data_IF_898804497165
#
_entry.id   IF_898804497165
#
_cell.length_a   1.000
_cell.length_b   1.000
_cell.length_c   1.000
_cell.angle_alpha   90.00
_cell.angle_beta   90.00
_cell.angle_gamma   90.00
#
_symmetry.space_group_name_H-M   'P 1'
#
loop_
_entity.id
_entity.type
_entity.pdbx_description
1 polymer ?
#
# COMPACT_ATOMS: atom_id res chain seq x y z
N UNK A 1 -7.01 11.05 8.33
CA UNK A 1 -6.47 10.51 7.12
C UNK A 1 -5.19 10.46 7.48
N UNK A 2 -4.38 9.54 6.01
CA UNK A 2 -2.63 9.72 5.56
C UNK A 2 -2.31 11.66 5.15
N UNK A 3 -1.26 11.72 5.34
CA UNK A 3 -0.82 13.44 5.48
C UNK A 3 0.56 13.11 4.27
N UNK A 4 0.55 14.23 3.71
CA UNK A 4 1.23 13.95 2.54
C UNK A 4 3.01 14.04 3.08
N UNK A 5 4.32 13.29 2.85
CA UNK A 5 5.20 13.63 3.22
C UNK A 5 5.75 14.95 3.44
N UNK A 6 6.55 15.58 4.29
CA UNK A 6 7.48 16.66 4.86
C UNK A 6 8.15 16.62 3.64
N UNK A 7 8.79 17.98 2.75
CA UNK A 7 10.06 18.01 2.19
C UNK A 7 11.00 17.99 3.55
N UNK A 8 11.69 17.28 2.82
CA UNK A 8 13.40 17.35 3.28
C UNK A 8 14.35 17.86 2.60
N UNK A 9 15.50 18.13 3.58
CA UNK A 9 16.49 18.46 2.60
C UNK A 9 18.11 17.29 2.44
N UNK A 10 18.60 17.26 1.65
CA UNK A 10 19.46 16.51 1.21
C UNK A 10 18.85 14.82 0.38
N UNK A 11 19.68 13.82 0.77
CA UNK A 11 19.90 12.79 0.18
C UNK A 11 18.75 11.92 1.98
N UNK A 12 18.15 11.13 1.19
CA UNK A 12 17.16 10.25 2.26
C UNK A 12 18.03 9.27 2.11
N UNK A 13 18.30 8.37 3.22
CA UNK A 13 19.12 7.10 3.34
C UNK A 13 17.89 5.70 2.81
N UNK A 14 17.83 5.34 1.96
CA UNK A 14 16.45 4.52 2.36
C UNK A 14 17.22 3.01 1.62
N UNK A 15 18.35 2.42 2.09
CA UNK A 15 18.68 1.03 1.71
C UNK A 15 17.97 -0.18 2.64
N UNK A 16 16.96 0.54 3.40
CA UNK A 16 16.42 -0.57 4.18
C UNK A 16 15.00 -0.35 4.42
N UNK A 17 14.45 -1.45 4.76
CA UNK A 17 12.64 -1.34 5.07
C UNK A 17 12.22 -0.80 6.22
N UNK A 18 11.27 0.38 5.82
CA UNK A 18 11.17 0.64 6.58
C UNK A 18 10.20 0.04 8.10
N UNK A 19 9.62 0.70 9.07
CA UNK A 19 9.21 -0.35 10.06
C UNK A 19 7.30 -0.77 9.32
N UNK A 20 7.17 -1.96 9.97
CA UNK A 20 5.74 -2.29 9.09
C UNK A 20 4.39 -1.75 10.16
N UNK A 21 3.24 -2.11 9.94
CA UNK A 21 2.51 -1.61 10.31
C UNK A 21 2.23 -2.54 11.61
N UNK A 22 1.59 -2.15 13.08
CA UNK A 22 1.19 -2.22 14.07
C UNK A 22 0.17 -3.28 13.39
N UNK A 23 0.53 -5.21 13.92
CA UNK A 23 -0.05 -6.24 13.90
C UNK A 23 0.35 -7.26 14.68
N UNK A 24 -0.41 -8.25 14.94
CA UNK A 24 -0.18 -9.51 15.24
C UNK A 24 1.35 -10.22 14.57
N UNK A 25 1.99 -10.63 15.06
CA UNK A 25 2.81 -11.74 14.41
C UNK A 25 2.58 -13.24 14.21
N UNK A 26 2.31 -13.79 13.19
CA UNK A 26 2.22 -15.00 13.00
C UNK A 26 3.77 -15.84 14.07
N UNK A 27 3.04 -16.53 14.79
CA UNK A 27 3.54 -17.37 15.47
C UNK A 27 4.55 -18.22 14.41
N UNK A 28 6.12 -18.45 15.15
CA UNK A 28 7.14 -19.20 14.50
C UNK A 28 7.02 -21.22 13.77
N UNK A 29 6.28 -21.44 14.91
CA UNK A 29 5.35 -22.41 14.51
C UNK A 29 4.29 -22.86 13.40
N UNK A 30 3.68 -21.62 13.30
CA UNK A 30 2.17 -21.29 12.23
C UNK A 30 2.78 -21.75 11.26
N UNK A 31 1.78 -21.87 9.78
CA UNK A 31 2.17 -21.83 8.60
C UNK A 31 2.76 -20.33 7.93
N UNK A 32 2.31 -19.82 8.14
CA UNK A 32 2.37 -18.18 7.99
C UNK A 32 4.09 -17.96 8.58
N UNK A 33 4.13 -18.11 10.00
CA UNK A 33 5.78 -18.00 10.29
C UNK A 33 6.48 -18.65 9.52
N UNK A 34 6.26 -20.08 9.54
CA UNK A 34 7.46 -20.75 8.59
C UNK A 34 7.78 -20.12 7.23
N UNK A 35 6.19 -20.23 6.59
CA UNK A 35 6.31 -19.81 4.97
C UNK A 35 6.67 -18.82 4.82
N UNK A 36 6.17 -17.52 5.05
CA UNK A 36 6.13 -16.14 4.69
C UNK A 36 6.90 -15.49 5.47
N UNK A 37 8.11 -16.10 5.91
CA UNK A 37 9.51 -15.45 6.64
C UNK A 37 9.82 -14.10 6.65
N UNK A 38 8.48 -13.49 7.61
CA UNK A 38 8.53 -12.02 8.02
C UNK A 38 9.72 -12.06 9.37
N UNK A 39 10.87 -11.89 9.07
CA UNK A 39 12.05 -11.36 10.31
C UNK A 39 11.50 -10.66 11.23
N UNK A 40 11.35 -11.73 12.38
CA UNK A 40 10.90 -11.43 13.71
C UNK A 40 11.62 -10.09 14.19
N UNK A 41 13.05 -9.64 14.05
CA UNK A 41 13.42 -8.78 14.57
C UNK A 41 12.94 -6.86 13.22
N UNK A 42 12.19 -6.96 11.88
CA UNK A 42 11.18 -6.09 11.69
C UNK A 42 10.62 -5.18 12.77
N UNK A 43 11.38 -4.16 12.68
CA UNK A 43 10.54 -3.02 13.98
C UNK A 43 8.88 -2.65 13.35
N UNK A 44 8.22 -2.59 14.30
CA UNK A 44 6.59 -2.38 13.94
C UNK A 44 6.46 -1.36 14.39
N UNK A 45 5.96 -0.42 14.24
CA UNK A 45 5.21 0.86 14.14
C UNK A 45 3.89 1.94 13.98
N UNK A 46 3.25 2.94 14.34
CA UNK A 46 2.41 3.66 13.68
C UNK A 46 3.07 4.72 12.50
N UNK A 47 4.25 4.84 12.47
CA UNK A 47 4.50 5.51 11.28
C UNK A 47 5.09 4.39 10.21
N UNK A 48 4.16 4.00 9.99
CA UNK A 48 4.79 2.94 8.84
C UNK A 48 4.09 3.62 7.09
N UNK A 49 3.68 4.42 6.98
CA UNK A 49 3.39 4.82 5.56
C UNK A 49 4.67 5.14 4.71
N UNK A 50 5.17 3.99 4.39
CA UNK A 50 6.34 3.84 3.25
C UNK A 50 6.10 3.37 1.99
N UNK A 51 6.99 2.90 0.96
CA UNK A 51 7.01 2.46 -0.04
C UNK A 51 8.09 2.22 -0.51
N UNK A 52 8.27 1.04 -1.29
CA UNK A 52 9.66 0.56 -1.71
C UNK A 52 9.74 0.48 -3.32
N UNK A 53 10.97 0.68 -3.91
CA UNK A 53 10.66 1.10 -5.24
C UNK A 53 11.68 0.45 -5.49
N UNK A 54 11.88 -0.72 -6.67
CA UNK A 54 12.63 -1.41 -7.41
C UNK A 54 12.74 -0.92 -8.75
N UNK A 55 13.64 -0.43 -9.43
CA UNK A 55 13.68 0.07 -10.86
C UNK A 55 15.41 -0.45 -11.48
N UNK A 56 15.14 -0.99 -12.68
CA UNK A 56 16.37 -1.36 -13.68
C UNK A 56 16.64 0.29 -14.04
N UNK A 57 16.14 1.31 -14.16
CA UNK A 57 16.45 2.33 -15.17
C UNK A 57 17.93 2.97 -14.30
N UNK A 58 17.85 3.28 -13.21
CA UNK A 58 19.08 3.86 -12.42
C UNK A 58 20.33 3.14 -12.60
N UNK A 59 20.68 2.01 -13.66
CA UNK A 59 21.79 1.72 -13.97
C UNK A 59 22.67 2.64 -13.97
N UNK A 60 23.58 3.20 -13.86
CA UNK A 60 24.34 4.11 -14.99
C UNK A 60 24.62 5.83 -14.44
N UNK A 61 23.91 6.08 -13.20
CA UNK A 61 24.47 7.04 -12.65
C UNK A 61 26.22 7.40 -12.30
N UNK A 62 26.54 7.65 -12.99
CA UNK A 62 27.97 8.19 -13.54
C UNK A 62 27.49 9.72 -13.47
N UNK A 63 27.87 10.83 -12.72
CA UNK A 63 28.21 12.09 -12.74
C UNK A 63 27.52 12.84 -14.13
N UNK A 64 26.39 12.68 -14.23
CA UNK A 64 25.59 13.44 -15.18
C UNK A 64 24.02 13.23 -15.11
N UNK A 65 23.35 14.29 -15.35
CA UNK A 65 21.90 14.45 -14.68
C UNK A 65 20.85 14.21 -15.95
N UNK A 66 21.41 12.94 -16.56
CA UNK A 66 20.10 12.15 -17.69
C UNK A 66 20.05 10.44 -16.69
N UNK A 67 18.75 10.06 -16.54
CA UNK A 67 18.32 9.57 -15.98
C UNK A 67 17.92 8.64 -17.73
N UNK A 68 19.10 7.70 -17.82
CA UNK A 68 18.93 7.16 -19.11
C UNK A 68 17.88 5.89 -19.38
N UNK A 69 16.54 6.67 -19.47
CA UNK A 69 15.52 5.13 -20.04
C UNK A 69 16.18 4.44 -21.48
N UNK A 70 15.86 3.06 -21.28
CA UNK A 70 16.53 1.96 -21.95
C UNK A 70 15.91 2.51 -23.43
N UNK A 71 16.78 2.66 -24.08
CA UNK A 71 15.76 2.70 -26.06
C UNK A 71 14.52 1.86 -26.53
N UNK A 72 15.16 0.80 -25.25
CA UNK A 72 14.09 -0.18 -26.33
C UNK A 72 12.60 -0.09 -25.41
N UNK A 73 12.68 1.36 -24.91
CA UNK A 73 10.96 1.97 -24.37
C UNK A 73 10.38 2.82 -25.07
N UNK A 74 11.20 3.12 -26.89
CA UNK A 74 10.88 3.97 -27.23
C UNK A 74 10.36 5.53 -26.73
N UNK A 75 11.22 6.37 -25.70
CA UNK A 75 11.16 7.53 -25.47
C UNK A 75 10.19 7.69 -24.36
N UNK A 76 9.48 6.49 -23.66
CA UNK A 76 8.43 6.40 -22.67
C UNK A 76 9.05 5.80 -21.44
N UNK A 77 9.15 6.25 -20.31
CA UNK A 77 9.69 5.16 -19.17
C UNK A 77 8.74 3.39 -18.90
N UNK A 78 9.32 3.44 -18.14
CA UNK A 78 9.36 1.62 -18.00
C UNK A 78 7.63 1.54 -17.42
N UNK A 79 6.88 0.75 -18.09
CA UNK A 79 5.81 -0.03 -17.45
C UNK A 79 6.30 0.27 -15.76
N UNK A 80 5.15 0.36 -14.98
CA UNK A 80 5.27 0.56 -13.53
C UNK A 80 4.18 -0.23 -12.79
N UNK A 81 4.47 -1.55 -12.15
CA UNK A 81 3.68 -2.18 -11.27
C UNK A 81 3.51 -1.68 -9.71
N UNK A 82 2.44 -1.34 -8.81
CA UNK A 82 2.33 -0.86 -7.70
C UNK A 82 1.47 -2.41 -6.78
N UNK A 83 2.25 -2.85 -6.18
CA UNK A 83 2.21 -4.06 -5.21
C UNK A 83 1.14 -3.64 -4.00
N UNK A 84 0.17 -4.45 -3.96
CA UNK A 84 -0.75 -3.88 -2.22
C UNK A 84 -0.57 -5.77 -1.97
N UNK A 85 -0.40 -5.84 -0.82
CA UNK A 85 0.02 -7.46 -0.33
C UNK A 85 -0.93 -7.80 -0.07
N UNK A 86 -1.23 -8.91 0.74
CA UNK A 86 -2.51 -9.50 1.73
C UNK A 86 -2.94 -9.27 2.82
N UNK A 87 -3.28 -10.47 3.56
CA UNK A 87 -3.22 -10.84 5.05
C UNK A 87 -4.60 -10.39 5.67
N UNK A 88 -5.65 -10.15 4.89
CA UNK A 88 -7.03 -10.40 5.67
C UNK A 88 -7.52 -8.94 6.11
N UNK A 89 -6.68 -7.88 5.71
CA UNK A 89 -6.36 -6.44 6.40
C UNK A 89 -5.84 -6.19 7.66
N UNK A 90 -5.35 -7.70 8.09
CA UNK A 90 -4.98 -7.57 10.02
C UNK A 90 -3.30 -7.73 9.90
N UNK A 91 -3.16 -8.39 8.90
CA UNK A 91 -1.33 -8.77 8.82
C UNK A 91 -0.85 -8.62 7.42
N UNK A 92 0.27 -8.49 7.58
CA UNK A 92 0.79 -8.05 6.32
C UNK A 92 2.09 -7.18 6.23
N UNK A 93 2.84 -7.04 4.86
CA UNK A 93 4.02 -6.25 5.21
C UNK A 93 4.79 -5.94 3.77
N UNK A 94 5.27 -4.77 3.42
CA UNK A 94 6.51 -4.62 2.38
C UNK A 94 7.93 -5.75 2.27
N UNK A 95 7.98 -6.00 3.78
CA UNK A 95 9.05 -6.35 3.82
C UNK A 95 8.84 -8.21 3.43
N UNK A 96 8.19 -8.68 3.76
CA UNK A 96 7.82 -9.75 3.34
C UNK A 96 8.84 -10.26 1.93
N UNK A 97 9.19 -11.55 1.84
CA UNK A 97 10.63 -11.90 1.27
C UNK A 97 9.95 -12.79 0.02
N UNK A 98 9.17 -13.05 -0.17
CA UNK A 98 8.24 -13.18 -1.40
C UNK A 98 7.66 -12.19 -2.06
N UNK A 99 8.01 -10.95 -1.69
CA UNK A 99 6.96 -9.76 -2.47
C UNK A 99 8.30 -8.51 -2.66
N UNK A 100 9.76 -9.49 -3.03
CA UNK A 100 10.71 -8.70 -3.09
C UNK A 100 10.37 -8.42 -4.78
N UNK A 101 10.35 -7.29 -5.20
CA UNK A 101 10.37 -7.09 -6.23
C UNK A 101 11.43 -6.74 -7.29
N UNK A 102 12.78 -7.08 -7.15
CA UNK A 102 14.09 -7.18 -7.65
C UNK A 102 14.06 -8.00 -8.80
N UNK A 103 13.36 -9.65 -8.93
CA UNK A 103 13.05 -10.32 -10.16
C UNK A 103 12.16 -9.45 -11.10
N UNK A 104 11.34 -8.99 -10.37
CA UNK A 104 10.34 -8.82 -11.66
C UNK A 104 10.85 -7.50 -12.83
N UNK A 105 11.18 -6.70 -11.42
CA UNK A 105 12.20 -5.48 -12.04
C UNK A 105 13.23 -5.44 -12.98
N UNK A 106 13.90 -6.56 -12.86
CA UNK A 106 14.81 -7.16 -13.82
C UNK A 106 14.97 -7.18 -15.12
N UNK A 107 13.07 -7.84 -15.41
CA UNK A 107 12.47 -7.76 -16.76
C UNK A 107 12.11 -6.73 -17.67
N UNK A 108 12.24 -5.49 -16.80
CA UNK A 108 12.02 -4.24 -17.60
C UNK A 108 10.77 -3.50 -16.95
N UNK A 109 10.46 -3.48 -15.63
CA UNK A 109 9.44 -2.66 -15.03
C UNK A 109 9.70 -2.21 -13.85
N UNK A 110 8.98 -0.80 -13.26
CA UNK A 110 9.25 -0.75 -12.34
C UNK A 110 8.51 -1.43 -11.36
N UNK A 111 9.31 -1.72 -10.32
CA UNK A 111 8.26 -2.49 -9.34
C UNK A 111 8.22 -1.49 -7.54
N UNK A 112 6.67 -0.92 -7.12
CA UNK A 112 6.54 -0.23 -6.25
C UNK A 112 5.93 -1.38 -5.19
N UNK A 113 6.08 -1.33 -3.88
CA UNK A 113 5.59 -1.90 -2.79
C UNK A 113 4.93 -0.77 -2.14
N UNK A 114 3.55 -0.65 -1.62
CA UNK A 114 2.96 0.27 -1.14
C UNK A 114 2.47 -0.44 0.55
N UNK A 115 3.23 0.33 2.20
CA UNK A 115 2.96 -0.13 3.44
C UNK A 115 1.49 0.40 3.09
N UNK A 116 0.00 0.15 4.41
CA UNK A 116 -0.96 0.61 4.40
C UNK A 116 -1.20 0.12 5.75
N UNK A 117 -1.70 0.90 6.46
CA UNK A 117 -2.04 0.47 7.77
C UNK A 117 -3.78 -0.48 8.31
N UNK A 118 -3.08 -1.45 9.02
CA UNK A 118 -4.35 -2.98 9.37
C UNK A 118 -4.84 -2.86 10.64
N UNK A 119 -5.87 -3.70 10.21
CA UNK A 119 -6.90 -4.06 11.49
C UNK A 119 -7.24 -2.60 12.27
N UNK A 120 -7.38 -2.54 13.50
CA UNK A 120 -8.26 -1.20 14.16
C UNK A 120 -8.09 0.09 13.64
N UNK A 121 -6.15 0.35 13.43
CA UNK A 121 -5.17 1.26 12.53
C UNK A 121 -6.01 1.65 11.31
N UNK A 122 -6.01 0.98 10.29
CA UNK A 122 -6.35 1.32 9.01
C UNK A 122 -7.60 1.24 9.05
N UNK A 123 -8.71 0.56 9.75
CA UNK A 123 -10.42 0.24 9.55
C UNK A 123 -11.31 0.53 10.54
N UNK A 124 -10.64 1.29 11.69
CA UNK A 124 -11.44 1.24 12.77
C UNK A 124 -12.35 2.19 12.07
N UNK A 125 -14.27 2.47 12.88
CA UNK A 125 -15.20 3.47 12.48
C UNK A 125 -16.07 3.45 13.33
N UNK A 126 -15.93 4.93 13.83
CA UNK A 126 -16.67 5.13 14.92
C UNK A 126 -17.55 6.96 15.09
N UNK A 127 -18.36 6.95 15.58
CA UNK A 127 -19.07 8.16 15.59
C UNK A 127 -18.37 9.37 15.36
N UNK A 128 -17.25 9.72 16.70
CA UNK A 128 -16.45 10.40 17.26
C UNK A 128 -15.32 10.72 15.83
N UNK A 129 -14.84 9.93 15.38
CA UNK A 129 -13.96 10.13 13.92
C UNK A 129 -14.79 11.02 12.93
N UNK A 130 -16.29 11.33 12.81
CA UNK A 130 -16.57 11.88 11.72
C UNK A 130 -16.53 13.36 12.79
N UNK A 131 -16.37 13.65 13.58
CA UNK A 131 -15.87 15.08 13.81
C UNK A 131 -14.07 15.71 13.43
N UNK A 132 -13.55 14.88 12.42
CA UNK A 132 -12.66 15.25 12.34
C UNK A 132 -12.57 15.10 10.62
N UNK A 133 -13.96 15.00 9.99
CA UNK A 133 -14.05 14.48 8.75
C UNK A 133 -13.94 15.90 7.92
N UNK A 134 -13.19 15.79 7.28
CA UNK A 134 -12.95 16.80 5.75
C UNK A 134 -13.63 16.77 4.46
N UNK A 135 -14.19 17.60 4.61
CA UNK A 135 -15.45 17.72 3.51
C UNK A 135 -16.39 16.90 3.98
N UNK A 136 -16.91 16.68 4.64
CA UNK A 136 -18.06 15.69 5.15
C UNK A 136 -17.83 14.43 4.40
N UNK A 137 -16.78 13.90 4.05
CA UNK A 137 -16.83 12.56 4.13
C UNK A 137 -16.10 11.81 5.24
N UNK A 138 -16.78 10.49 5.16
CA UNK A 138 -16.81 9.77 6.79
C UNK A 138 -15.41 9.08 7.24
N UNK A 139 -15.00 9.40 8.26
CA UNK A 139 -13.40 9.17 8.96
C UNK A 139 -13.88 7.62 9.05
N UNK A 140 -13.16 6.74 7.75
CA UNK A 140 -13.70 5.29 7.98
C UNK A 140 -12.06 5.30 6.45
N UNK A 141 -12.11 3.48 6.63
CA UNK A 141 -11.13 2.72 5.91
C UNK A 141 -9.83 3.73 5.66
N UNK A 142 -9.18 3.97 6.36
CA UNK A 142 -7.66 4.65 6.39
C UNK A 142 -6.61 3.67 5.84
N UNK A 143 -6.73 2.47 5.85
CA UNK A 143 -5.63 1.97 5.15
C UNK A 143 -6.25 2.02 3.27
N UNK A 144 -7.40 1.70 3.10
CA UNK A 144 -7.57 2.53 1.57
C UNK A 144 -7.55 3.79 1.36
N UNK A 145 -7.49 5.15 2.21
CA UNK A 145 -6.53 6.21 1.94
C UNK A 145 -5.19 5.63 1.30
N UNK A 146 -4.58 5.58 2.41
CA UNK A 146 -3.27 4.99 2.72
C UNK A 146 -2.53 4.65 1.23
N UNK A 147 -3.01 3.60 1.02
CA UNK A 147 -3.01 2.71 -0.44
C UNK A 147 -3.52 3.95 -1.59
N UNK A 148 -4.36 4.62 -1.22
CA UNK A 148 -4.62 5.77 -2.32
C UNK A 148 -3.84 6.72 -2.81
N UNK A 149 -3.16 7.45 -1.19
CA UNK A 149 -2.02 8.44 -1.40
C UNK A 149 -0.62 7.65 -2.19
N UNK A 150 -0.63 6.33 -1.46
CA UNK A 150 0.70 5.59 -2.37
C UNK A 150 0.70 5.58 -3.61
N UNK A 151 -0.08 5.26 -4.27
CA UNK A 151 -0.53 5.52 -5.66
C UNK A 151 -0.59 6.88 -5.85
N UNK A 152 -0.93 7.85 -5.30
CA UNK A 152 -1.05 9.25 -6.01
C UNK A 152 0.62 9.57 -5.89
N UNK A 153 1.18 9.22 -5.28
CA UNK A 153 2.98 9.45 -4.92
C UNK A 153 3.46 9.16 -5.86
N UNK A 154 3.14 7.62 -6.68
CA UNK A 154 3.57 7.00 -7.83
C UNK A 154 3.57 7.80 -8.87
N UNK A 155 2.08 7.55 -9.20
CA UNK A 155 1.56 8.83 -10.59
C UNK A 155 2.42 10.12 -10.61
N UNK A 156 2.49 11.25 -9.42
CA UNK A 156 3.32 11.76 -9.42
C UNK A 156 5.13 12.09 -9.45
N UNK A 157 5.56 11.11 -9.18
CA UNK A 157 6.96 10.95 -9.00
C UNK A 157 7.60 9.52 -9.39
N UNK A 158 7.03 8.85 -9.97
CA UNK A 158 7.74 7.75 -10.36
C UNK A 158 8.35 7.90 -11.65
N UNK A 159 8.12 8.85 -12.72
CA UNK A 159 9.12 9.06 -13.49
C UNK A 159 10.73 9.74 -13.64
N UNK A 160 11.02 10.08 -12.07
CA UNK A 160 12.31 10.06 -11.90
C UNK A 160 13.01 9.08 -11.03
N UNK A 161 12.35 7.45 -11.36
CA UNK A 161 12.36 6.33 -10.87
C UNK A 161 12.52 5.65 -12.31
N UNK A 162 12.71 6.48 -13.17
CA UNK A 162 12.36 5.36 -14.54
C UNK A 162 11.08 4.96 -15.22
N UNK A 163 10.16 5.21 -14.11
CA UNK A 163 8.77 4.98 -14.41
C UNK A 163 8.08 5.96 -15.72
N UNK A 164 7.07 5.00 -15.99
CA UNK A 164 5.75 5.89 -17.03
C UNK A 164 4.82 6.05 -16.35
N UNK A 165 4.26 7.31 -15.92
CA UNK A 165 3.20 7.40 -14.89
C UNK A 165 1.74 7.19 -15.79
N UNK A 166 1.78 7.53 -17.03
CA UNK A 166 1.57 6.77 -18.11
C UNK A 166 0.56 5.03 -18.22
N UNK A 167 1.50 4.45 -17.32
CA UNK A 167 1.68 3.02 -17.44
C UNK A 167 1.54 2.43 -16.12
N UNK A 168 0.68 2.23 -15.26
CA UNK A 168 0.92 1.83 -14.12
C UNK A 168 -0.03 0.96 -14.05
N UNK A 169 -0.04 -0.21 -13.57
CA UNK A 169 -1.00 -1.23 -13.00
C UNK A 169 -0.48 -1.23 -11.75
N UNK A 170 -1.81 -1.84 -10.98
CA UNK A 170 -2.71 -2.08 -9.30
C UNK A 170 -2.42 -3.55 -9.36
N UNK A 171 -1.68 -4.14 -8.61
CA UNK A 171 -2.12 -5.31 -8.66
C UNK A 171 -2.01 -6.13 -6.87
N UNK A 172 -1.92 -7.11 -6.61
CA UNK A 172 -2.39 -7.64 -4.99
C UNK A 172 -3.06 -8.83 -5.19
N UNK A 173 -2.73 -9.36 -3.98
CA UNK A 173 -3.22 -10.74 -3.80
C UNK A 173 -3.96 -10.51 -2.43
N UNK A 174 -5.07 -11.99 -2.35
CA UNK A 174 -6.15 -12.09 -1.19
C UNK A 174 -6.32 -10.45 -0.87
N UNK A 175 -6.45 -10.18 0.13
CA UNK A 175 -6.85 -8.64 0.79
C UNK A 175 -6.14 -7.67 -0.43
N UNK A 176 -5.39 -7.68 -0.74
CA UNK A 176 -4.09 -6.85 -2.32
C UNK A 176 -5.02 -7.00 -2.91
N UNK A 177 -5.65 -8.09 -3.49
CA UNK A 177 -6.38 -7.93 -4.62
C UNK A 177 -7.79 -7.34 -4.41
N UNK A 178 -8.71 -7.59 -3.54
CA UNK A 178 -9.74 -6.86 -2.73
C UNK A 178 -9.55 -5.31 -2.95
N UNK A 179 -8.44 -4.67 -2.28
CA UNK A 179 -7.77 -3.32 -2.44
C UNK A 179 -7.57 -3.07 -3.59
N UNK A 180 -7.15 -3.76 -4.61
CA UNK A 180 -6.72 -3.62 -6.04
C UNK A 180 -8.40 -3.64 -6.64
N UNK A 181 -9.08 -4.25 -6.38
CA UNK A 181 -10.38 -3.56 -6.83
C UNK A 181 -10.93 -2.53 -6.41
N UNK A 182 -10.95 -2.56 -5.15
CA UNK A 182 -11.98 -1.35 -4.14
C UNK A 182 -10.98 0.40 -5.37
N UNK A 183 -9.82 0.32 -5.13
CA UNK A 183 -8.77 0.84 -5.76
C UNK A 183 -9.21 1.56 -6.52
N UNK A 184 -9.85 0.59 -8.20
CA UNK A 184 -10.23 0.53 -9.20
C UNK A 184 -11.85 1.01 -9.34
N UNK A 185 -12.78 0.79 -8.44
CA UNK A 185 -13.96 1.10 -8.30
C UNK A 185 -14.45 2.65 -8.13
N UNK A 186 -13.39 3.46 -7.35
CA UNK A 186 -13.20 4.61 -6.18
C UNK A 186 -13.26 5.55 -7.49
N UNK A 187 -13.69 6.48 -7.42
CA UNK A 187 -13.83 7.39 -7.96
C UNK A 187 -12.95 8.42 -7.73
N UNK A 188 -12.62 8.42 -6.49
CA UNK A 188 -11.20 9.26 -6.15
C UNK A 188 -9.78 8.86 -6.93
N UNK A 189 -10.15 7.83 -7.57
CA UNK A 189 -8.65 7.62 -7.95
C UNK A 189 -8.59 7.42 -9.96
N UNK A 190 -9.81 8.59 -10.41
CA UNK A 190 -10.04 8.21 -11.98
C UNK A 190 -8.64 9.09 -12.65
N UNK A 191 -8.36 8.55 -13.16
CA UNK A 191 -6.53 9.16 -14.13
C UNK A 191 -5.06 8.53 -13.41
N UNK A 192 -5.45 7.97 -12.25
CA UNK A 192 -4.10 7.51 -11.67
C UNK A 192 -3.64 6.02 -12.04
N UNK A 193 -4.39 5.31 -12.44
CA UNK A 193 -3.41 3.91 -13.01
C UNK A 193 -4.26 3.55 -14.56
N UNK A 194 -3.94 2.87 -14.80
CA UNK A 194 -4.51 2.01 -16.43
C UNK A 194 -4.99 0.94 -16.20
N UNK A 195 -4.48 -0.09 -15.15
CA UNK A 195 -4.92 -1.71 -15.47
C UNK A 195 -4.75 -2.29 -13.89
N UNK A 196 -5.52 -3.08 -13.85
CA UNK A 196 -5.40 -3.79 -12.52
C UNK A 196 -5.28 -5.58 -12.40
N UNK A 197 -4.55 -5.97 -11.79
CA UNK A 197 -4.26 -7.39 -11.57
C UNK A 197 -4.72 -7.62 -9.99
N UNK A 198 -5.67 -8.77 -9.92
CA UNK A 198 -6.17 -9.37 -8.75
C UNK A 198 -5.97 -10.81 -8.83
N UNK A 199 -5.36 -11.12 -7.97
CA UNK A 199 -4.79 -12.55 -7.68
C UNK A 199 -5.65 -13.36 -6.13
N UNK A 200 -6.62 -14.29 -6.35
CA UNK A 200 -6.90 -14.76 -5.84
C UNK A 200 -7.71 -13.96 -4.17
N UNK A 201 -8.49 -13.07 -5.16
CA UNK A 201 -9.45 -12.24 -4.08
C UNK A 201 -10.54 -11.51 -5.37
N UNK A 202 -11.25 -10.75 -4.92
CA UNK A 202 -12.43 -9.90 -6.01
C UNK A 202 -13.54 -10.40 -5.63
N UNK A 203 -14.43 -10.41 -6.86
CA UNK A 203 -15.81 -10.80 -6.71
C UNK A 203 -16.70 -9.59 -6.21
N UNK A 204 -18.11 -10.08 -6.04
CA UNK A 204 -19.03 -9.08 -5.48
C UNK A 204 -19.30 -8.84 -4.49
N UNK A 205 -18.29 -7.16 -3.72
CA UNK A 205 -17.81 -7.54 -2.49
C UNK A 205 -16.42 -8.36 -2.04
N UNK A 206 -15.78 -7.21 -0.79
CA UNK A 206 -14.99 -8.02 -0.34
C UNK A 206 -14.70 -9.37 0.20
N UNK A 207 -13.71 -10.03 -0.52
CA UNK A 207 -14.56 -11.89 -0.70
C UNK A 207 -15.73 -12.82 -0.02
N UNK A 208 -16.62 -12.29 -0.92
CA UNK A 208 -18.23 -12.32 -1.12
C UNK A 208 -18.92 -12.22 0.04
N UNK A 209 -18.61 -10.87 0.94
CA UNK A 209 -19.29 -10.74 1.74
C UNK A 209 -19.52 -9.45 1.84
N UNK A 210 -20.78 -9.27 2.64
CA UNK A 210 -21.74 -7.94 2.52
C UNK A 210 -20.70 -6.70 2.66
N UNK A 211 -20.56 -5.69 1.69
CA UNK A 211 -19.57 -4.91 2.98
C UNK A 211 -20.78 -4.19 3.63
N UNK A 212 -20.11 -3.50 5.00
CA UNK A 212 -21.02 -3.04 6.11
C UNK A 212 -21.55 -2.00 5.73
N UNK A 213 -22.81 -1.44 6.15
CA UNK A 213 -22.98 0.02 6.33
C UNK A 213 -22.15 1.19 7.29
N UNK A 214 -21.88 1.55 7.08
CA UNK A 214 -21.15 2.91 8.04
C UNK A 214 -21.82 3.00 9.37
N UNK A 215 -23.46 2.67 9.52
CA UNK A 215 -23.35 2.41 10.81
C UNK A 215 -23.06 1.06 12.07
N UNK A 216 -23.32 0.30 10.52
CA UNK A 216 -22.58 -0.95 11.25
C UNK A 216 -21.17 -1.31 11.49
N UNK A 217 -20.79 -0.42 10.57
CA UNK A 217 -18.80 0.07 11.24
C UNK A 217 -18.94 0.64 12.48
N UNK A 218 -19.43 1.53 12.41
CA UNK A 218 -19.35 2.60 13.97
C UNK A 218 -20.27 1.84 14.92
N UNK A 219 -21.06 1.00 14.80
CA UNK A 219 -21.69 -0.12 15.68
C UNK A 219 -20.34 -1.12 16.56
N UNK A 220 -19.75 -1.89 15.58
CA UNK A 220 -19.09 -2.28 15.89
C UNK A 220 -17.28 -1.98 16.40
N UNK A 221 -17.11 -0.39 15.55
CA UNK A 221 -16.46 0.23 16.68
C UNK A 221 -16.61 0.40 17.91
N UNK A 222 -17.54 0.89 18.19
CA UNK A 222 -18.41 1.30 19.97
C UNK A 222 -18.22 -0.06 21.19
N UNK A 223 -18.56 -1.66 20.31
CA UNK A 223 -18.39 -2.39 20.98
C UNK A 223 -16.93 -2.63 21.15
N UNK A 224 -15.78 -2.12 20.27
CA UNK A 224 -14.39 -2.10 20.36
C UNK A 224 -14.11 -1.48 21.71
N UNK A 225 -14.26 -0.51 21.18
CA UNK A 225 -14.31 0.73 22.51
C UNK A 225 -14.68 -0.12 24.33
N UNK A 226 -15.65 -0.21 23.86
CA UNK A 226 -16.09 -0.56 25.33
C UNK A 226 -16.00 -1.92 25.90
N UNK A 227 -15.71 -3.10 24.75
CA UNK A 227 -14.08 -4.32 25.57
C UNK A 227 -13.21 -3.72 25.76
N UNK A 228 -12.41 -2.58 25.32
CA UNK A 228 -10.95 -2.18 25.67
C UNK A 228 -11.56 -0.90 27.36
N UNK A 229 -12.83 -1.34 27.49
CA UNK A 229 -12.93 -0.02 28.64
C UNK A 229 -12.44 1.51 28.55
N UNK A 230 -12.86 1.83 27.00
CA UNK A 230 -12.34 3.35 27.23
C UNK A 230 -13.76 4.15 26.84
N UNK A 231 -13.90 4.72 27.95
CA UNK A 231 -15.34 5.97 27.43
C UNK A 231 -15.26 6.85 26.71
N UNK A 232 -16.14 6.67 25.86
CA UNK A 232 -16.59 6.92 24.14
C UNK A 232 -17.47 8.71 24.27
#
# INVERSE_FOLDING_TARGET
EPQPAEAWDGVLEAGDFAPMPMQPLPGSDEFYGREWQIDADTPMAEDCLYLNIWTPALRGCGSGSEIRTDSRCGGHGLPVMVWLYGGAFQTGSTCEKEFNGEQLARQGVVVVSIAYRLNVFGFFAHAMLEKEAVDGRPCANFGFLDQRMGIQWVKDNIALFGGDPANITVFGQSAGAASALAQSVSPMNDGLFQRVIMQSGGGTGLFNRHLWSLEDAQRNGARFLKYLEVES
#
